data_IF_956133994207
#
_entry.id   IF_956133994207
#
_cell.length_a   1.000
_cell.length_b   1.000
_cell.length_c   1.000
_cell.angle_alpha   90.00
_cell.angle_beta   90.00
_cell.angle_gamma   90.00
#
_symmetry.space_group_name_H-M   'P 1'
#
loop_
_entity.id
_entity.type
_entity.pdbx_description
1 polymer ?
#
# COMPACT_ATOMS: atom_id res chain seq x y z
N UNK A 1 -10.40 -7.25 -44.44
CA UNK A 1 -10.46 -7.67 -43.08
C UNK A 1 -9.64 -8.76 -42.64
N UNK A 2 -8.65 -9.46 -43.03
CA UNK A 2 -8.22 -10.87 -42.52
C UNK A 2 -6.65 -10.52 -42.57
N UNK A 3 -5.68 -9.74 -42.27
CA UNK A 3 -4.24 -9.86 -42.59
C UNK A 3 -3.40 -8.85 -41.30
N UNK A 4 -4.45 -8.22 -39.93
CA UNK A 4 -3.85 -7.99 -38.90
C UNK A 4 -3.82 -9.05 -37.68
N UNK A 5 -4.72 -9.98 -37.41
CA UNK A 5 -4.60 -11.03 -36.70
C UNK A 5 -3.84 -11.92 -36.75
N UNK A 6 -3.01 -12.25 -37.79
CA UNK A 6 -1.69 -12.75 -38.23
C UNK A 6 -0.77 -12.50 -37.30
N UNK A 7 -0.13 -11.02 -37.13
CA UNK A 7 1.30 -10.57 -36.70
C UNK A 7 1.23 -10.46 -34.94
N UNK A 8 -0.51 -10.44 -34.63
CA UNK A 8 -0.24 -10.77 -32.84
C UNK A 8 0.08 -11.89 -32.39
N UNK A 9 -0.24 -13.08 -32.81
CA UNK A 9 0.47 -14.35 -32.75
C UNK A 9 1.79 -14.84 -32.56
N UNK A 10 2.58 -14.32 -33.81
CA UNK A 10 3.94 -14.76 -34.21
C UNK A 10 5.25 -13.79 -32.91
N UNK A 11 4.54 -12.72 -32.09
CA UNK A 11 5.35 -11.95 -31.09
C UNK A 11 5.02 -12.71 -29.55
N UNK A 12 4.12 -13.67 -29.86
CA UNK A 12 3.95 -14.56 -28.22
C UNK A 12 4.82 -15.77 -28.28
N UNK A 13 4.39 -16.39 -29.95
CA UNK A 13 4.94 -17.64 -30.13
C UNK A 13 7.12 -17.57 -30.22
N UNK A 14 7.18 -15.78 -30.39
CA UNK A 14 8.73 -15.79 -30.08
C UNK A 14 9.62 -15.82 -28.80
N UNK A 15 8.42 -14.97 -28.04
CA UNK A 15 8.50 -14.95 -26.51
C UNK A 15 8.97 -16.35 -25.64
N UNK A 16 8.43 -17.35 -25.91
CA UNK A 16 7.96 -19.13 -25.93
C UNK A 16 9.28 -19.95 -26.40
N UNK A 17 10.76 -19.15 -27.09
CA UNK A 17 11.43 -19.69 -27.32
C UNK A 17 12.41 -19.50 -26.41
N UNK A 18 12.55 -18.94 -25.76
CA UNK A 18 14.00 -18.68 -24.24
C UNK A 18 13.43 -19.44 -23.30
N UNK A 19 12.03 -19.80 -23.03
CA UNK A 19 11.71 -20.31 -22.10
C UNK A 19 12.36 -22.16 -21.70
N UNK A 20 13.14 -22.82 -23.06
CA UNK A 20 13.46 -23.72 -22.72
C UNK A 20 14.32 -24.22 -22.15
N UNK A 21 15.30 -23.34 -21.42
CA UNK A 21 16.59 -23.40 -21.07
C UNK A 21 16.21 -23.35 -19.19
N UNK A 22 14.85 -23.26 -18.71
CA UNK A 22 14.82 -22.87 -16.93
C UNK A 22 14.07 -24.50 -16.69
N UNK A 23 14.01 -24.77 -17.35
CA UNK A 23 13.48 -26.35 -17.02
C UNK A 23 14.58 -27.13 -16.31
N UNK A 24 15.76 -27.11 -16.05
CA UNK A 24 16.74 -27.46 -15.35
C UNK A 24 17.45 -27.13 -14.28
N UNK A 25 16.95 -26.00 -13.37
CA UNK A 25 17.49 -25.63 -12.18
C UNK A 25 16.14 -26.28 -10.95
N UNK A 26 14.85 -26.47 -11.61
CA UNK A 26 13.69 -26.89 -10.33
C UNK A 26 14.39 -28.59 -9.87
N UNK A 27 15.19 -29.03 -10.67
CA UNK A 27 15.57 -30.94 -10.15
C UNK A 27 16.14 -30.85 -8.51
N UNK A 28 17.29 -29.10 -8.11
CA UNK A 28 18.33 -29.65 -7.19
C UNK A 28 17.72 -28.99 -6.23
N UNK A 29 16.78 -28.57 -5.62
CA UNK A 29 16.37 -28.38 -4.24
C UNK A 29 15.46 -28.80 -3.05
N UNK A 30 15.00 -30.09 -3.70
CA UNK A 30 14.35 -31.33 -2.80
C UNK A 30 15.08 -32.55 -2.50
N UNK A 31 16.00 -32.14 -1.59
CA UNK A 31 16.88 -33.27 -0.42
C UNK A 31 17.12 -32.55 0.36
N UNK A 32 17.11 -33.18 1.77
CA UNK A 32 17.34 -32.59 3.56
C UNK A 32 16.42 -31.96 3.83
N UNK A 33 15.43 -32.31 5.06
CA UNK A 33 15.22 -33.35 6.37
C UNK A 33 14.53 -33.28 6.29
N UNK A 34 14.02 -34.56 7.24
CA UNK A 34 13.31 -35.14 7.90
C UNK A 34 13.31 -36.17 8.62
N UNK A 35 13.65 -35.68 10.44
CA UNK A 35 12.71 -36.30 11.12
C UNK A 35 13.21 -35.61 12.98
N UNK A 36 11.86 -35.69 13.18
CA UNK A 36 11.95 -36.72 14.64
C UNK A 36 10.63 -36.11 15.59
N UNK A 37 9.71 -37.19 16.27
CA UNK A 37 8.63 -37.25 17.03
C UNK A 37 9.27 -36.66 18.35
N UNK A 38 7.90 -35.91 19.10
CA UNK A 38 7.66 -36.87 20.00
C UNK A 38 6.09 -36.01 20.83
N UNK A 39 4.98 -36.62 21.07
CA UNK A 39 4.35 -37.05 22.06
C UNK A 39 3.66 -35.45 23.22
N UNK A 40 2.25 -35.55 23.56
CA UNK A 40 1.28 -35.23 23.90
C UNK A 40 1.48 -34.85 25.22
N UNK A 41 1.18 -34.16 26.47
CA UNK A 41 0.26 -34.30 27.58
C UNK A 41 -0.57 -32.81 27.97
N UNK A 42 -2.17 -32.76 27.97
CA UNK A 42 -2.87 -32.22 28.13
C UNK A 42 -3.03 -32.18 29.41
N UNK A 43 -2.99 -30.81 30.98
CA UNK A 43 -3.62 -31.06 32.10
C UNK A 43 -4.38 -29.51 31.76
N UNK A 44 -5.47 -30.26 32.68
CA UNK A 44 -6.58 -29.44 32.89
C UNK A 44 -6.88 -28.75 34.50
N UNK A 45 -6.84 -27.59 34.68
CA UNK A 45 -7.47 -27.26 35.86
C UNK A 45 -8.49 -26.56 36.07
N UNK A 46 -9.80 -27.02 36.80
CA UNK A 46 -10.74 -26.22 37.23
C UNK A 46 -10.30 -25.55 38.40
N UNK A 47 -10.80 -24.34 39.20
CA UNK A 47 -11.06 -23.54 40.62
C UNK A 47 -11.77 -23.21 40.29
N UNK A 48 -12.73 -23.41 41.17
CA UNK A 48 -13.78 -22.92 41.58
C UNK A 48 -13.92 -21.49 42.99
N UNK A 49 -14.21 -20.61 43.24
CA UNK A 49 -13.94 -19.41 43.72
C UNK A 49 -15.25 -19.89 44.97
N UNK A 50 -14.71 -20.24 46.15
CA UNK A 50 -15.88 -20.02 47.33
C UNK A 50 -16.16 -18.37 47.76
N UNK A 51 -16.90 -17.86 47.83
CA UNK A 51 -17.26 -16.87 48.72
C UNK A 51 -17.16 -17.05 50.25
N UNK A 52 -16.06 -16.10 51.00
CA UNK A 52 -16.52 -16.26 52.29
C UNK A 52 -16.28 -14.81 52.92
N UNK A 53 -17.34 -14.23 53.27
CA UNK A 53 -17.08 -12.87 54.09
C UNK A 53 -17.22 -12.75 55.44
N UNK A 54 -16.03 -12.07 55.97
CA UNK A 54 -16.24 -12.06 57.57
C UNK A 54 -15.45 -10.59 57.74
N UNK A 55 -16.07 -9.82 58.33
CA UNK A 55 -15.72 -8.44 58.70
C UNK A 55 -15.38 -8.31 59.55
N UNK A 56 -13.88 -7.12 59.48
CA UNK A 56 -13.05 -5.83 60.58
C UNK A 56 -12.52 -6.13 61.71
N UNK A 57 -11.65 -5.92 62.14
CA UNK A 57 -11.60 -4.49 62.43
C UNK A 57 -11.21 -3.34 61.86
N UNK A 58 -11.37 -1.89 61.95
CA UNK A 58 -10.64 -0.51 61.73
C UNK A 58 -9.46 -0.65 62.58
N UNK A 59 -8.17 -0.23 61.55
CA UNK A 59 -7.21 0.18 62.44
C UNK A 59 -6.44 1.37 61.38
N UNK A 60 -6.69 3.07 62.06
CA UNK A 60 -6.04 3.92 61.26
C UNK A 60 -4.86 3.94 61.26
N UNK A 61 -4.28 3.85 60.24
CA UNK A 61 -3.00 4.19 59.78
C UNK A 61 -2.76 4.61 58.38
N UNK A 62 -2.55 6.43 58.42
CA UNK A 62 -2.34 7.05 57.29
C UNK A 62 -1.47 6.31 56.30
N UNK A 63 -1.86 5.42 55.41
CA UNK A 63 -0.99 4.83 54.17
C UNK A 63 -1.01 6.06 53.15
N UNK A 64 0.22 6.66 52.92
CA UNK A 64 0.18 7.56 51.60
C UNK A 64 0.67 6.30 50.69
N UNK A 65 -1.11 6.37 50.04
CA UNK A 65 -0.89 5.68 48.66
C UNK A 65 -0.67 6.00 47.49
N UNK A 66 1.45 5.84 47.34
CA UNK A 66 1.34 6.50 46.49
C UNK A 66 0.72 5.11 45.82
N UNK A 67 -0.18 6.27 44.65
CA UNK A 67 -0.76 6.16 43.12
C UNK A 67 0.28 5.50 42.24
N UNK A 68 0.59 4.11 42.22
CA UNK A 68 1.25 3.64 41.19
C UNK A 68 0.41 4.02 39.95
N UNK A 69 1.38 5.60 39.28
CA UNK A 69 0.74 5.53 37.91
C UNK A 69 1.20 5.01 37.15
N UNK A 70 -0.29 3.85 36.77
CA UNK A 70 0.17 2.99 35.39
C UNK A 70 -0.25 4.08 34.07
N UNK A 71 0.98 3.71 33.63
CA UNK A 71 1.61 4.21 32.51
C UNK A 71 0.41 4.41 31.30
N UNK A 72 0.28 5.39 30.18
CA UNK A 72 -0.71 4.77 29.31
C UNK A 72 -0.23 3.81 28.35
N UNK A 73 -1.14 2.86 28.02
CA UNK A 73 -0.57 1.47 27.78
C UNK A 73 -1.72 1.41 26.93
N UNK A 74 -2.61 2.11 26.14
CA UNK A 74 -3.77 2.26 25.15
C UNK A 74 -3.34 3.36 24.05
N UNK A 75 -2.77 3.39 22.91
CA UNK A 75 -1.94 4.12 22.08
C UNK A 75 -2.59 4.12 20.62
N UNK A 76 -4.00 4.34 20.27
CA UNK A 76 -4.82 3.93 18.92
C UNK A 76 -4.05 4.20 17.77
N UNK A 77 -2.91 5.22 17.79
CA UNK A 77 -2.50 5.38 16.54
C UNK A 77 -1.03 5.45 16.60
N UNK A 78 -0.19 4.33 17.26
CA UNK A 78 1.08 4.43 17.88
C UNK A 78 1.69 5.74 18.71
N UNK A 79 2.31 5.63 19.09
CA UNK A 79 3.47 7.20 20.00
C UNK A 79 3.99 7.60 18.55
N UNK A 80 3.72 8.51 18.33
CA UNK A 80 4.85 9.20 17.72
C UNK A 80 5.95 9.45 18.40
N UNK A 81 7.43 9.66 17.91
CA UNK A 81 8.54 10.20 18.59
C UNK A 81 8.45 11.57 18.80
N UNK A 82 8.67 12.43 19.66
CA UNK A 82 8.80 13.99 19.84
C UNK A 82 9.30 14.44 19.26
N UNK A 83 10.83 14.01 18.97
CA UNK A 83 12.06 14.08 18.77
C UNK A 83 11.91 14.17 17.06
N UNK A 84 11.37 13.43 16.68
CA UNK A 84 11.15 13.17 15.15
C UNK A 84 9.99 14.03 14.69
N UNK A 85 9.09 14.59 15.45
CA UNK A 85 7.69 15.62 14.98
C UNK A 85 8.52 16.71 15.25
N UNK A 86 9.27 16.91 15.65
CA UNK A 86 9.95 18.18 15.57
C UNK A 86 11.19 18.20 14.57
N UNK A 87 11.84 17.52 14.57
CA UNK A 87 12.29 17.23 13.48
C UNK A 87 11.61 17.66 11.66
N UNK A 88 10.69 16.58 11.67
CA UNK A 88 9.87 16.76 10.41
C UNK A 88 8.94 18.10 10.26
N UNK A 89 8.58 19.07 11.69
CA UNK A 89 8.70 20.25 11.22
C UNK A 89 9.06 21.29 11.03
N UNK A 90 10.74 20.96 11.46
CA UNK A 90 11.90 22.13 11.00
C UNK A 90 12.14 21.48 9.42
N UNK A 91 12.19 20.37 9.11
CA UNK A 91 12.18 19.86 7.86
C UNK A 91 10.85 20.89 6.99
N UNK A 92 9.68 20.70 7.61
CA UNK A 92 8.90 21.74 6.60
C UNK A 92 8.87 22.72 6.86
N UNK A 93 9.45 23.52 7.94
CA UNK A 93 9.59 24.80 7.52
C UNK A 93 10.67 25.26 6.83
N UNK A 94 11.99 24.67 7.02
CA UNK A 94 12.71 24.78 6.11
C UNK A 94 12.62 24.67 4.27
N UNK A 95 11.86 23.35 4.11
CA UNK A 95 11.07 23.39 2.45
C UNK A 95 10.42 24.85 2.00
N UNK A 96 10.08 25.08 3.09
CA UNK A 96 8.91 26.70 2.26
C UNK A 96 9.84 27.84 3.23
N UNK A 97 11.14 27.97 3.41
CA UNK A 97 11.73 29.28 3.96
C UNK A 97 13.34 29.04 2.94
N UNK A 98 13.77 27.95 2.35
CA UNK A 98 14.96 27.73 1.87
C UNK A 98 14.51 28.33 0.05
N UNK A 99 15.25 28.98 -0.19
CA UNK A 99 15.04 29.38 -1.51
C UNK A 99 15.87 27.97 -2.60
N UNK A 100 14.91 28.00 -4.03
CA UNK A 100 15.80 26.51 -4.83
C UNK A 100 16.72 27.51 -5.47
N UNK A 101 18.06 26.46 -5.34
CA UNK A 101 18.98 26.96 -6.01
C UNK A 101 18.71 26.02 -7.63
N UNK A 102 17.81 26.92 -8.43
CA UNK A 102 17.38 26.95 -9.71
C UNK A 102 18.62 26.66 -10.50
N UNK A 103 19.04 24.97 -11.06
CA UNK A 103 19.97 24.84 -11.73
C UNK A 103 19.85 25.96 -13.05
N UNK A 104 20.86 26.97 -13.32
CA UNK A 104 20.99 27.93 -13.90
C UNK A 104 21.15 26.92 -15.52
N UNK A 105 20.26 27.18 -16.51
CA UNK A 105 20.69 26.45 -17.70
C UNK A 105 21.30 27.13 -18.48
N UNK A 106 22.64 26.91 -18.54
CA UNK A 106 23.62 27.68 -18.91
C UNK A 106 23.41 28.94 -20.15
N UNK A 107 23.53 30.16 -19.17
CA UNK A 107 23.36 31.75 -19.97
C UNK A 107 24.37 32.54 -19.00
N UNK A 108 25.60 32.06 -19.77
CA UNK A 108 26.85 33.17 -19.41
C UNK A 108 26.28 34.31 -19.33
N UNK A 109 26.97 34.58 -18.00
CA UNK A 109 26.81 36.37 -17.28
C UNK A 109 28.31 36.67 -16.26
N UNK A 110 28.93 37.65 -16.15
CA UNK A 110 29.93 37.31 -16.19
C UNK A 110 29.46 37.93 -13.98
N UNK A 111 30.44 37.99 -13.05
CA UNK A 111 30.89 38.81 -11.53
C UNK A 111 29.36 39.69 -11.82
N UNK A 112 28.91 38.73 -10.41
CA UNK A 112 27.80 40.21 -9.81
C UNK A 112 26.93 38.93 -8.77
N UNK A 113 28.01 39.02 -7.39
CA UNK A 113 26.99 38.17 -6.09
C UNK A 113 25.73 39.04 -6.05
N UNK A 114 24.85 38.45 -6.74
CA UNK A 114 23.55 38.49 -6.68
C UNK A 114 22.83 38.07 -5.40
N UNK A 115 22.68 39.24 -4.29
CA UNK A 115 22.07 39.33 -3.10
C UNK A 115 20.61 38.08 -3.85
N UNK A 116 20.51 37.06 -3.14
CA UNK A 116 19.21 36.19 -3.58
C UNK A 116 18.49 36.76 -2.40
N UNK A 117 17.71 37.48 -2.82
CA UNK A 117 16.48 37.69 -1.72
C UNK A 117 16.07 36.45 -1.09
N UNK A 118 15.76 36.15 -0.13
CA UNK A 118 15.18 34.70 0.72
C UNK A 118 14.03 35.10 0.32
N UNK A 119 12.96 35.11 -1.14
CA UNK A 119 11.87 35.16 -0.74
C UNK A 119 10.85 33.29 -0.10
N UNK A 120 10.23 33.72 0.50
CA UNK A 120 9.71 32.23 1.05
C UNK A 120 8.41 31.62 0.40
N UNK A 121 9.24 30.48 0.02
CA UNK A 121 8.09 29.92 -1.11
C UNK A 121 6.27 29.32 -0.32
N UNK A 122 5.48 30.42 -0.82
CA UNK A 122 4.54 30.95 -0.73
C UNK A 122 3.32 29.37 -1.02
N UNK A 123 4.02 28.44 -2.04
CA UNK A 123 3.09 27.53 -2.61
C UNK A 123 4.37 25.98 -3.27
N UNK A 124 3.89 25.40 -3.23
CA UNK A 124 4.71 23.93 -4.06
C UNK A 124 3.62 23.47 -5.29
N UNK A 125 4.89 23.23 -5.65
CA UNK A 125 4.77 22.43 -7.34
C UNK A 125 4.10 20.80 -7.16
N UNK A 126 3.72 19.99 -8.21
CA UNK A 126 3.45 18.72 -8.23
C UNK A 126 4.67 18.05 -7.97
N UNK A 127 6.13 18.04 -8.64
CA UNK A 127 7.17 17.68 -8.65
C UNK A 127 7.65 17.44 -7.35
N UNK A 128 8.02 18.86 -6.58
CA UNK A 128 8.39 19.24 -4.87
C UNK A 128 7.59 18.65 -4.31
N UNK A 129 6.14 18.42 -4.37
CA UNK A 129 5.58 17.89 -3.27
C UNK A 129 6.31 16.62 -3.17
N UNK A 130 5.83 15.41 -4.04
CA UNK A 130 6.94 14.47 -3.86
C UNK A 130 7.98 14.16 -2.58
N UNK A 131 8.97 15.12 -2.94
CA UNK A 131 9.91 15.63 -1.36
C UNK A 131 9.41 15.70 -0.21
N UNK A 132 8.43 16.06 0.15
CA UNK A 132 7.66 16.59 1.29
C UNK A 132 6.74 15.16 2.05
N UNK A 133 6.29 14.28 0.61
CA UNK A 133 5.65 13.42 0.78
C UNK A 133 6.41 12.26 1.36
N UNK A 134 7.86 12.08 1.06
CA UNK A 134 8.53 10.99 1.63
C UNK A 134 9.23 11.14 2.56
N UNK A 135 10.40 12.53 2.43
CA UNK A 135 10.93 12.78 3.68
C UNK A 135 10.15 13.09 4.93
N UNK A 136 9.15 14.00 4.63
CA UNK A 136 8.23 14.70 6.05
C UNK A 136 7.04 13.49 5.98
N UNK A 137 6.11 12.95 5.25
CA UNK A 137 4.96 12.29 5.69
C UNK A 137 5.35 11.22 6.12
N UNK A 138 6.50 10.59 5.46
CA UNK A 138 7.04 9.40 5.31
C UNK A 138 6.48 7.95 4.45
N UNK A 139 5.30 8.59 3.50
CA UNK A 139 4.73 7.54 2.33
C UNK A 139 5.47 8.07 0.91
N UNK A 140 5.44 6.51 0.23
CA UNK A 140 5.45 6.61 -0.95
C UNK A 140 5.74 7.81 -1.97
N UNK A 141 6.62 8.12 -2.63
CA UNK A 141 6.77 9.16 -3.88
C UNK A 141 5.63 8.77 -5.23
N UNK A 142 4.99 7.60 -5.44
CA UNK A 142 4.12 7.25 -6.42
C UNK A 142 2.88 8.24 -5.93
N UNK A 143 2.45 8.13 -4.34
CA UNK A 143 1.06 7.85 -3.72
C UNK A 143 1.20 9.78 -3.70
N UNK A 144 2.35 10.18 -4.30
CA UNK A 144 2.11 11.77 -4.26
C UNK A 144 1.28 12.77 -4.66
N UNK A 145 1.31 12.17 -6.09
CA UNK A 145 0.29 12.61 -7.13
C UNK A 145 -1.53 12.75 -6.21
N UNK A 146 -2.00 11.38 -6.04
CA UNK A 146 -3.25 11.12 -5.05
C UNK A 146 -3.53 11.87 -4.24
N UNK A 147 -1.84 12.51 -3.24
CA UNK A 147 -2.45 13.45 -2.07
C UNK A 147 -2.51 14.84 -2.53
N UNK A 148 -1.65 15.06 -3.68
CA UNK A 148 -1.56 16.66 -4.15
C UNK A 148 -3.13 17.05 -4.62
N UNK A 149 -4.05 15.67 -4.97
CA UNK A 149 -5.23 15.89 -5.64
C UNK A 149 -6.12 16.17 -4.45
N UNK A 150 -6.25 15.24 -4.17
CA UNK A 150 -6.94 15.88 -2.50
C UNK A 150 -6.82 16.92 -2.24
N UNK A 151 -5.83 17.07 -1.73
CA UNK A 151 -5.26 18.66 -1.23
C UNK A 151 -5.83 19.79 -1.43
N UNK A 152 -5.61 19.97 -2.86
CA UNK A 152 -5.93 20.92 -3.99
C UNK A 152 -7.36 20.62 -4.36
N UNK A 153 -8.39 20.01 -4.08
CA UNK A 153 -9.45 19.89 -4.07
C UNK A 153 -10.33 19.94 -2.44
N UNK A 154 -9.65 19.90 -1.57
CA UNK A 154 -10.22 20.13 -0.40
C UNK A 154 -10.87 21.82 -0.34
N UNK A 155 -10.26 22.92 -0.45
CA UNK A 155 -10.58 24.31 -0.61
C UNK A 155 -11.60 24.62 -1.42
N UNK A 156 -11.54 23.49 -2.51
CA UNK A 156 -13.25 23.56 -3.23
C UNK A 156 -14.44 22.89 -2.98
N UNK A 157 -14.57 22.20 -2.02
CA UNK A 157 -15.83 21.75 -1.11
C UNK A 157 -16.59 23.18 -0.11
N UNK A 158 -15.68 24.36 -0.17
CA UNK A 158 -16.55 25.32 0.35
C UNK A 158 -17.08 26.42 -0.52
N UNK A 159 -16.87 26.46 -2.01
CA UNK A 159 -17.41 27.42 -3.07
C UNK A 159 -18.44 26.87 -3.33
N UNK A 160 -19.37 27.14 -2.86
CA UNK A 160 -21.19 27.38 -3.61
C UNK A 160 -20.80 27.34 -5.08
N UNK A 161 -21.78 25.95 -5.79
CA UNK A 161 -21.80 25.72 -7.19
C UNK A 161 -22.83 27.13 -8.17
N UNK A 162 -22.38 28.42 -7.73
CA UNK A 162 -22.41 29.25 -8.64
C UNK A 162 -22.17 30.48 -8.74
N UNK A 163 -20.97 30.23 -9.65
CA UNK A 163 -20.39 31.34 -10.83
C UNK A 163 -19.32 30.60 -11.75
N UNK A 164 -19.58 30.93 -13.05
CA UNK A 164 -18.44 31.49 -14.39
C UNK A 164 -17.67 29.58 -14.64
N UNK A 165 -18.33 29.50 -15.97
CA UNK A 165 -17.85 28.88 -16.67
C UNK A 165 -16.79 30.61 -17.37
N UNK A 166 -15.51 29.97 -17.19
CA UNK A 166 -14.17 30.64 -18.01
C UNK A 166 -13.82 29.92 -18.84
N UNK A 167 -13.58 29.93 -20.43
CA UNK A 167 -13.13 28.96 -21.54
C UNK A 167 -11.96 29.61 -20.99
N UNK A 168 -11.21 28.76 -20.92
CA UNK A 168 -9.79 28.48 -20.29
C UNK A 168 -8.88 27.80 -20.55
N UNK A 169 -8.15 26.80 -21.10
CA UNK A 169 -7.59 25.80 -21.73
C UNK A 169 -7.12 25.43 -20.23
N UNK A 170 -7.81 23.85 -20.13
CA UNK A 170 -7.43 23.56 -18.71
C UNK A 170 -5.99 22.70 -18.99
N UNK A 171 -5.15 23.11 -19.65
CA UNK A 171 -3.85 22.91 -19.71
C UNK A 171 -2.54 23.27 -19.52
N UNK A 172 -3.24 24.73 -18.71
CA UNK A 172 -1.93 25.70 -18.97
C UNK A 172 -1.89 26.31 -17.13
N UNK A 173 -2.58 26.07 -16.48
CA UNK A 173 -2.70 26.59 -15.09
C UNK A 173 -1.58 25.49 -14.24
N UNK A 174 -0.33 25.91 -13.64
CA UNK A 174 0.56 25.30 -13.11
C UNK A 174 -0.63 25.02 -11.75
N UNK A 175 -0.97 23.77 -11.26
CA UNK A 175 -1.47 23.34 -10.11
C UNK A 175 -0.27 23.66 -9.21
N UNK A 176 -0.56 24.23 -7.91
CA UNK A 176 0.14 24.59 -6.41
C UNK A 176 -0.79 24.33 -5.39
N UNK A 177 -0.05 23.96 -4.59
CA UNK A 177 -0.62 24.05 -3.33
C UNK A 177 0.03 25.05 -2.30
N UNK A 178 -0.90 25.50 -1.58
CA UNK A 178 -0.40 26.55 -0.52
C UNK A 178 0.08 26.01 0.65
N UNK A 179 1.28 26.71 1.37
CA UNK A 179 1.31 26.34 2.88
C UNK A 179 0.76 25.90 3.92
N UNK A 180 -0.14 26.97 3.63
CA UNK A 180 -1.30 27.04 5.07
C UNK A 180 -1.51 25.50 4.76
N UNK A 181 -2.32 24.47 3.40
CA UNK A 181 -2.79 23.81 3.32
C UNK A 181 -1.91 22.39 3.60
N UNK A 182 -0.51 22.26 3.44
CA UNK A 182 0.53 21.34 3.66
C UNK A 182 0.41 21.53 5.32
N UNK A 183 0.79 22.92 6.04
CA UNK A 183 1.16 22.49 7.37
C UNK A 183 -0.43 22.03 7.89
N UNK A 184 -1.65 22.62 7.26
CA UNK A 184 -2.90 21.47 7.65
C UNK A 184 -2.89 20.45 8.07
N UNK A 185 -2.91 19.71 6.76
CA UNK A 185 -2.64 18.28 6.55
C UNK A 185 -1.56 17.82 7.81
N UNK A 186 -0.73 18.35 7.66
CA UNK A 186 0.80 17.57 8.53
C UNK A 186 -0.06 17.72 10.16
N UNK A 187 -0.33 18.61 10.45
CA UNK A 187 -1.06 18.76 11.73
C UNK A 187 -2.31 17.98 12.40
N UNK A 188 -3.23 17.45 11.16
CA UNK A 188 -4.20 16.93 11.23
C UNK A 188 -3.65 15.10 10.88
N UNK A 189 -3.46 15.01 10.22
CA UNK A 189 -3.19 13.22 9.45
C UNK A 189 -1.66 13.15 9.76
N UNK A 190 -0.67 14.00 10.06
CA UNK A 190 0.37 13.39 10.39
C UNK A 190 1.64 13.10 12.14
N UNK A 191 0.44 14.60 12.45
CA UNK A 191 1.56 14.77 13.75
C UNK A 191 0.98 13.71 15.14
N UNK A 192 1.62 13.16 16.03
CA UNK A 192 1.32 12.06 16.55
C UNK A 192 0.91 10.66 16.33
N UNK A 193 1.13 10.43 15.03
CA UNK A 193 0.90 9.08 14.28
C UNK A 193 2.12 8.59 13.83
N UNK A 194 2.39 7.32 13.97
CA UNK A 194 3.36 6.48 13.46
C UNK A 194 3.28 6.12 11.82
N UNK A 195 4.13 6.08 11.20
CA UNK A 195 4.15 6.60 9.28
C UNK A 195 3.27 5.39 9.12
N UNK A 196 3.26 4.10 9.57
CA UNK A 196 2.22 3.09 8.78
C UNK A 196 0.86 3.39 9.42
N UNK A 197 0.40 4.70 10.40
CA UNK A 197 -0.71 4.99 10.75
C UNK A 197 -1.10 6.19 9.48
N UNK A 198 -0.42 6.79 9.77
CA UNK A 198 -0.25 8.33 8.22
C UNK A 198 -0.41 7.38 7.06
N UNK A 199 -0.19 6.36 6.55
CA UNK A 199 -0.77 5.73 5.18
C UNK A 199 -1.76 5.01 5.36
N UNK A 200 -2.40 4.66 6.59
CA UNK A 200 -3.31 3.85 6.66
C UNK A 200 -4.90 5.02 6.87
N UNK A 201 -4.64 6.03 6.98
CA UNK A 201 -5.66 7.53 6.90
C UNK A 201 -5.40 8.30 6.06
N UNK A 202 -4.25 8.12 5.23
CA UNK A 202 -4.04 8.92 3.79
C UNK A 202 -5.18 7.94 2.86
N UNK A 203 -5.04 6.65 2.75
CA UNK A 203 -5.56 6.02 1.94
C UNK A 203 -7.06 5.79 2.18
N UNK A 204 -7.73 5.83 3.63
CA UNK A 204 -9.07 6.14 3.88
C UNK A 204 -9.69 7.77 3.64
N UNK A 205 -9.03 8.38 3.56
CA UNK A 205 -9.51 9.59 2.72
C UNK A 205 -10.68 10.21 3.53
N UNK A 206 -10.49 10.67 4.59
CA UNK A 206 -11.42 10.94 5.68
C UNK A 206 -12.71 10.30 5.89
N UNK A 207 -12.48 9.13 5.64
CA UNK A 207 -14.01 8.10 5.77
C UNK A 207 -14.04 8.25 7.15
N UNK A 208 -15.13 7.87 7.29
CA UNK A 208 -15.64 7.40 9.08
C UNK A 208 -15.76 5.68 8.88
N UNK A 209 -15.07 5.21 7.78
CA UNK A 209 -14.82 3.85 7.69
C UNK A 209 -13.64 3.36 8.58
N UNK A 210 -13.23 2.40 9.62
CA UNK A 210 -11.72 2.09 10.09
C UNK A 210 -10.94 0.88 9.70
N UNK A 211 -11.81 0.56 8.16
CA UNK A 211 -10.95 -0.63 7.36
C UNK A 211 -10.67 -0.17 5.74
N UNK A 212 -9.66 -0.75 5.66
CA UNK A 212 -9.66 -0.39 3.82
C UNK A 212 -10.60 -1.79 3.49
N UNK A 213 -10.77 -1.40 2.38
CA UNK A 213 -11.16 -2.13 1.08
C UNK A 213 -10.71 -2.60 -0.01
N UNK A 214 -11.18 -3.15 -0.99
CA UNK A 214 -10.20 -3.14 -2.23
C UNK A 214 -10.01 -1.67 -3.04
N UNK A 215 -11.38 -0.81 -3.13
CA UNK A 215 -10.73 0.73 -3.72
C UNK A 215 -10.06 1.14 -3.27
N UNK A 216 -9.58 1.36 -1.67
CA UNK A 216 -8.70 2.31 -1.52
C UNK A 216 -7.05 1.88 -1.51
N UNK A 217 -7.09 0.34 -1.67
CA UNK A 217 -6.06 -0.87 -2.36
C UNK A 217 -5.61 -0.17 -3.66
N UNK A 218 -6.76 -0.77 -4.45
CA UNK A 218 -6.92 -0.42 -5.84
C UNK A 218 -6.38 1.18 -6.66
N UNK A 219 -6.68 2.34 -5.80
CA UNK A 219 -6.09 3.37 -6.11
C UNK A 219 -4.51 3.88 -5.55
N UNK A 220 -4.07 3.16 -4.44
CA UNK A 220 -2.71 2.97 -4.18
C UNK A 220 -1.89 2.15 -5.69
N UNK A 221 -2.38 1.42 -6.07
CA UNK A 221 -2.00 0.10 -7.01
C UNK A 221 -1.76 1.20 -8.61
N UNK A 222 -3.04 1.40 -8.60
CA UNK A 222 -3.04 2.76 -9.74
C UNK A 222 -1.79 3.95 -9.93
N UNK A 223 -1.64 4.39 -8.79
CA UNK A 223 -0.60 5.32 -8.38
C UNK A 223 0.69 4.52 -9.05
N UNK A 224 0.94 3.45 -8.23
CA UNK A 224 1.91 2.83 -8.60
C UNK A 224 2.24 2.41 -10.41
N UNK A 225 1.41 2.16 -10.90
CA UNK A 225 1.37 1.65 -11.98
C UNK A 225 1.71 3.17 -13.45
N UNK A 226 1.66 4.18 -12.32
CA UNK A 226 1.51 5.36 -13.63
C UNK A 226 3.35 5.70 -13.46
N UNK A 227 3.49 5.76 -12.07
CA UNK A 227 5.44 6.36 -11.97
C UNK A 227 5.86 5.18 -11.73
N UNK A 228 5.48 3.87 -11.63
CA UNK A 228 6.86 2.69 -11.47
C UNK A 228 7.75 2.84 -13.15
N UNK A 229 8.70 2.67 -13.11
CA UNK A 229 9.95 2.49 -14.09
C UNK A 229 9.57 1.14 -14.94
N UNK A 230 9.77 0.36 -13.97
CA UNK A 230 9.71 -0.96 -14.20
C UNK A 230 8.04 -1.91 -14.59
N UNK A 231 6.90 -0.98 -14.60
CA UNK A 231 5.71 -1.19 -15.32
C UNK A 231 5.59 -0.71 -16.27
N UNK A 232 6.10 0.43 -16.65
CA UNK A 232 6.10 1.57 -18.10
C UNK A 232 5.58 0.76 -19.10
N UNK A 233 6.10 -0.17 -19.58
CA UNK A 233 5.46 -1.16 -20.53
C UNK A 233 4.07 -1.85 -20.77
N UNK A 234 3.64 -1.87 -19.47
CA UNK A 234 2.28 -2.01 -19.18
C UNK A 234 1.19 -1.31 -20.13
N UNK A 235 1.38 0.02 -19.67
CA UNK A 235 0.78 1.13 -20.18
C UNK A 235 0.25 1.03 -21.68
N UNK A 236 0.75 0.34 -22.37
CA UNK A 236 0.67 -0.06 -23.78
C UNK A 236 -0.31 -1.07 -23.71
N UNK A 237 -0.52 -2.11 -23.18
CA UNK A 237 -2.15 -3.09 -23.03
C UNK A 237 -2.57 -2.82 -21.80
N UNK A 238 -3.74 -2.00 -21.93
CA UNK A 238 -4.27 -1.50 -20.86
C UNK A 238 -5.40 -2.81 -19.66
N UNK A 239 -5.80 -4.16 -20.90
CA UNK A 239 -5.97 -5.14 -20.32
C UNK A 239 -5.61 -5.78 -19.53
N UNK A 240 -4.07 -6.07 -19.62
CA UNK A 240 -2.83 -6.50 -18.68
C UNK A 240 -2.48 -5.55 -17.40
N UNK A 241 -2.88 -4.25 -18.24
CA UNK A 241 -2.47 -3.38 -16.81
C UNK A 241 -3.46 -3.82 -15.52
N UNK A 242 -4.98 -3.82 -15.84
CA UNK A 242 -5.78 -4.33 -14.91
C UNK A 242 -5.97 -5.56 -14.22
N UNK A 243 -5.08 -5.92 -15.48
CA UNK A 243 -5.25 -8.11 -14.88
C UNK A 243 -4.18 -8.06 -13.75
N UNK A 244 -2.95 -7.02 -13.73
CA UNK A 244 -2.08 -6.76 -12.82
C UNK A 244 -3.05 -5.96 -11.81
N UNK A 245 -3.48 -5.14 -11.48
CA UNK A 245 -3.40 -4.54 -10.81
C UNK A 245 -4.70 -5.17 -9.69
N UNK A 246 -5.55 -5.99 -10.37
CA UNK A 246 -6.09 -6.88 -9.47
C UNK A 246 -5.56 -7.87 -8.94
N UNK A 247 -4.93 -8.49 -9.26
CA UNK A 247 -3.73 -9.57 -8.77
C UNK A 247 -2.87 -9.57 -7.30
N UNK A 248 -2.17 -7.54 -7.43
CA UNK A 248 -1.66 -7.23 -6.91
C UNK A 248 -2.45 -6.96 -5.76
N UNK A 249 -3.59 -6.28 -5.84
CA UNK A 249 -4.75 -6.16 -4.76
C UNK A 249 -4.84 -7.39 -4.12
N UNK A 250 -5.53 -8.31 -4.61
CA UNK A 250 -5.73 -10.00 -4.10
C UNK A 250 -4.60 -9.96 -3.42
N UNK A 251 -3.29 -10.05 -3.99
CA UNK A 251 -2.11 -10.44 -3.19
C UNK A 251 -1.61 -9.23 -1.65
N UNK A 252 -1.78 -8.24 -1.93
CA UNK A 252 -2.13 -7.33 -0.69
C UNK A 252 -3.37 -7.97 0.60
N UNK A 253 -4.27 -8.03 0.26
CA UNK A 253 -5.53 -8.78 1.09
C UNK A 253 -4.84 -10.52 1.42
N UNK A 254 -4.37 -11.44 0.60
CA UNK A 254 -3.97 -12.48 1.03
C UNK A 254 -3.11 -12.34 2.17
N UNK A 255 -1.90 -11.43 2.11
CA UNK A 255 -0.51 -11.04 2.71
C UNK A 255 -1.02 -10.31 4.10
N UNK A 256 -1.73 -9.53 3.81
CA UNK A 256 -2.03 -8.33 4.81
C UNK A 256 -3.08 -8.40 5.88
N UNK A 257 -4.30 -9.06 5.24
CA UNK A 257 -5.27 -9.17 5.81
C UNK A 257 -5.31 -10.55 6.72
N UNK A 258 -5.38 -10.26 7.68
CA UNK A 258 -5.22 -11.54 8.81
C UNK A 258 -6.66 -12.36 9.13
N UNK A 259 -7.83 -11.81 8.80
CA UNK A 259 -8.89 -11.99 8.51
C UNK A 259 -9.65 -12.37 7.39
N UNK A 260 -10.46 -13.34 7.39
CA UNK A 260 -11.02 -13.46 5.62
C UNK A 260 -12.39 -12.85 5.89
N UNK A 261 -12.31 -11.21 6.20
CA UNK A 261 -13.25 -10.27 6.06
C UNK A 261 -13.50 -9.51 4.66
N UNK A 262 -12.53 -9.75 3.93
CA UNK A 262 -11.98 -8.87 3.22
C UNK A 262 -11.78 -7.18 3.64
N UNK A 263 -11.18 -6.68 4.79
CA UNK A 263 -10.79 -5.76 5.33
C UNK A 263 -9.39 -5.87 6.01
N UNK A 264 -8.93 -4.56 5.64
CA UNK A 264 -7.66 -4.80 6.60
C UNK A 264 -8.15 -3.13 7.20
N UNK A 265 -7.10 -3.55 8.68
CA UNK A 265 -7.58 -2.67 9.60
C UNK A 265 -5.84 -1.90 10.11
N UNK A 266 -5.99 -1.11 10.77
CA UNK A 266 -4.60 -0.30 10.97
C UNK A 266 -3.60 -1.33 11.91
N UNK A 267 -4.22 -2.14 12.21
CA UNK A 267 -2.95 -3.40 13.18
C UNK A 267 -2.58 -4.49 12.13
N UNK A 268 -3.45 -4.47 10.99
CA UNK A 268 -2.60 -5.24 9.64
C UNK A 268 -1.48 -4.59 8.97
N UNK A 269 -2.15 -3.22 9.23
CA UNK A 269 -1.10 -2.59 8.11
C UNK A 269 0.75 -2.72 9.04
N UNK A 270 0.05 -2.45 10.15
CA UNK A 270 1.38 -2.37 10.97
C UNK A 270 2.29 -3.65 11.52
N UNK A 271 1.47 -4.64 11.59
CA UNK A 271 2.00 -6.21 11.86
C UNK A 271 2.24 -6.64 10.54
N UNK A 272 2.51 -6.09 9.66
CA UNK A 272 2.67 -6.59 8.48
C UNK A 272 3.66 -6.11 7.53
N UNK A 273 4.07 -5.00 7.92
CA UNK A 273 5.23 -4.11 7.51
C UNK A 273 4.76 -3.63 6.08
N UNK A 274 3.91 -3.40 5.91
CA UNK A 274 3.12 -2.99 4.49
C UNK A 274 3.83 -1.95 3.97
N UNK A 275 4.16 -0.35 4.81
CA UNK A 275 4.41 0.24 4.63
C UNK A 275 6.34 0.26 4.11
N UNK A 276 7.02 -0.44 4.81
CA UNK A 276 8.35 -1.09 4.15
C UNK A 276 8.58 -1.01 3.20
N UNK A 277 7.16 -2.45 2.81
CA UNK A 277 7.99 -2.87 1.03
C UNK A 277 7.21 -1.96 0.43
N UNK A 278 6.21 -1.06 0.58
CA UNK A 278 5.90 0.30 -0.46
C UNK A 278 6.99 1.25 -0.43
N UNK A 279 7.81 1.46 0.79
CA UNK A 279 8.68 2.26 0.16
C UNK A 279 10.02 1.42 -0.35
N UNK A 280 10.30 0.63 -0.27
CA UNK A 280 10.99 -0.49 -0.96
C UNK A 280 10.86 -0.65 -2.61
N UNK A 281 10.07 -0.31 -3.05
CA UNK A 281 9.03 -0.49 -4.29
C UNK A 281 9.45 0.48 -4.51
N UNK A 282 9.14 1.88 -4.07
CA UNK A 282 8.97 3.33 -4.53
C UNK A 282 11.05 3.98 -4.87
N UNK A 283 11.67 3.11 -4.08
CA UNK A 283 13.58 2.88 -4.80
C UNK A 283 13.69 2.24 -5.47
N UNK A 284 13.01 0.87 -5.51
CA UNK A 284 13.45 0.04 -6.34
C UNK A 284 12.83 -0.09 -8.32
N UNK A 285 14.44 -0.15 -8.85
CA UNK A 285 13.52 0.21 -10.41
C UNK A 285 13.11 -1.07 -10.94
N UNK A 286 13.77 -2.30 -10.17
CA UNK A 286 13.28 -3.61 -10.93
C UNK A 286 12.06 -3.97 -9.77
N UNK A 287 10.75 -4.28 -10.54
CA UNK A 287 9.56 -4.29 -9.52
C UNK A 287 9.71 -6.00 -8.82
N UNK A 288 10.59 -6.58 -9.61
CA UNK A 288 10.55 -7.74 -9.58
C UNK A 288 11.53 -8.49 -8.09
N UNK A 289 12.40 -7.29 -7.88
CA UNK A 289 12.72 -7.93 -6.10
C UNK A 289 11.89 -7.90 -5.41
N UNK A 290 10.58 -7.12 -5.11
CA UNK A 290 9.83 -7.19 -4.76
C UNK A 290 8.85 -8.53 -4.73
N UNK A 291 9.04 -9.87 -3.99
CA UNK A 291 8.45 -10.94 -4.28
C UNK A 291 7.15 -10.72 -3.45
N UNK A 292 6.84 -10.11 -2.07
CA UNK A 292 5.38 -10.32 -1.51
C UNK A 292 4.28 -9.82 -1.97
N UNK A 293 3.79 -9.26 -3.02
CA UNK A 293 2.89 -8.68 -3.89
C UNK A 293 3.29 -7.76 -5.11
N UNK A 294 4.49 -7.18 -5.62
CA UNK A 294 4.56 -6.20 -6.86
C UNK A 294 5.17 -7.16 -7.69
N UNK A 295 5.79 -8.07 -7.44
CA UNK A 295 6.25 -8.49 -8.74
C UNK A 295 5.12 -9.45 -9.53
N UNK A 296 6.06 -8.54 -10.97
CA UNK A 296 5.77 -8.98 -12.22
C UNK A 296 5.37 -10.49 -13.18
N UNK A 297 7.00 -10.86 -12.86
CA UNK A 297 7.04 -12.18 -12.87
C UNK A 297 6.18 -13.28 -12.16
N UNK A 298 5.85 -12.75 -10.67
CA UNK A 298 4.49 -14.20 -9.77
C UNK A 298 3.39 -13.74 -11.24
N UNK A 299 2.67 -12.69 -11.16
CA UNK A 299 1.66 -12.19 -11.98
C UNK A 299 1.41 -12.70 -13.25
N UNK A 300 2.84 -12.59 -13.78
CA UNK A 300 2.86 -13.19 -14.98
C UNK A 300 2.29 -15.34 -15.10
N UNK A 301 3.19 -15.70 -14.41
CA UNK A 301 3.38 -17.11 -13.61
C UNK A 301 1.34 -17.51 -13.57
N UNK A 302 1.24 -16.48 -12.35
CA UNK A 302 -0.98 -16.81 -12.39
C UNK A 302 -1.30 -16.49 -13.01
N UNK A 303 -1.13 -15.51 -14.20
CA UNK A 303 -2.23 -15.43 -15.07
C UNK A 303 -2.08 -16.37 -16.00
N UNK A 304 -0.75 -16.89 -16.77
CA UNK A 304 -0.42 -18.27 -17.51
C UNK A 304 -1.28 -19.43 -16.95
N UNK A 305 -1.23 -19.57 -15.48
CA UNK A 305 -2.20 -20.85 -14.95
C UNK A 305 -3.32 -20.52 -15.53
N UNK A 306 -3.91 -19.37 -15.08
CA UNK A 306 -5.42 -19.21 -15.43
C UNK A 306 -5.94 -19.01 -16.90
N UNK A 307 -4.86 -18.76 -17.96
CA UNK A 307 -5.21 -18.51 -19.23
C UNK A 307 -4.90 -19.89 -19.78
N UNK A 308 -4.28 -20.98 -19.40
CA UNK A 308 -4.39 -22.37 -19.29
C UNK A 308 -5.64 -23.19 -18.79
N UNK A 309 -6.50 -22.63 -18.07
CA UNK A 309 -7.47 -23.17 -17.19
C UNK A 309 -8.66 -22.88 -18.15
N UNK A 310 -8.96 -21.35 -17.96
CA UNK A 310 -9.58 -20.59 -19.04
C UNK A 310 -10.00 -20.78 -20.20
N UNK A 311 -10.49 -21.76 -21.14
CA UNK A 311 -10.22 -22.37 -22.41
C UNK A 311 -11.20 -21.47 -23.35
N UNK A 312 -12.42 -21.35 -23.11
CA UNK A 312 -13.46 -20.43 -23.56
C UNK A 312 -13.49 -18.74 -23.16
N UNK A 313 -12.42 -18.36 -22.21
CA UNK A 313 -11.71 -17.08 -22.22
C UNK A 313 -12.91 -16.55 -21.99
N UNK A 314 -13.73 -16.36 -21.01
CA UNK A 314 -14.42 -15.87 -20.05
C UNK A 314 -14.35 -15.70 -19.00
N UNK A 315 -12.99 -15.60 -18.55
CA UNK A 315 -12.40 -14.77 -17.30
C UNK A 315 -13.16 -15.73 -15.91
N UNK A 316 -13.96 -16.67 -16.11
CA UNK A 316 -14.31 -18.06 -15.13
C UNK A 316 -13.45 -19.06 -14.80
N UNK A 317 -14.00 -19.77 -13.90
CA UNK A 317 -12.72 -21.21 -13.54
C UNK A 317 -13.69 -21.50 -13.09
N UNK A 318 -14.55 -23.05 -14.26
CA UNK A 318 -15.40 -23.82 -13.81
C UNK A 318 -14.75 -24.67 -12.93
N UNK A 319 -16.04 -25.65 -12.38
CA UNK A 319 -15.58 -26.72 -11.68
C UNK A 319 -14.53 -27.97 -12.57
N UNK A 320 -14.93 -27.90 -13.89
CA UNK A 320 -14.27 -29.35 -14.96
C UNK A 320 -13.34 -28.36 -15.23
N UNK A 321 -12.94 -27.13 -15.32
CA UNK A 321 -11.48 -26.35 -15.60
C UNK A 321 -10.43 -26.56 -14.49
N UNK A 322 -10.76 -26.79 -13.41
CA UNK A 322 -10.28 -26.64 -12.03
C UNK A 322 -9.56 -28.25 -11.70
N UNK A 323 -10.11 -28.60 -12.20
CA UNK A 323 -10.04 -29.96 -12.45
C UNK A 323 -8.92 -30.55 -12.98
N UNK A 324 -8.73 -29.62 -14.45
CA UNK A 324 -7.65 -29.84 -14.81
C UNK A 324 -6.32 -29.58 -14.69
N UNK A 325 -6.48 -28.80 -13.44
CA UNK A 325 -5.46 -28.25 -12.66
C UNK A 325 -3.82 -29.29 -12.44
N UNK A 326 -2.91 -28.86 -12.80
CA UNK A 326 -1.66 -29.16 -12.18
C UNK A 326 -1.39 -30.90 -12.60
N UNK A 327 -2.29 -31.61 -13.98
CA UNK A 327 -2.41 -33.10 -14.34
C UNK A 327 -3.20 -33.04 -13.54
N UNK A 328 -4.24 -32.75 -12.68
CA UNK A 328 -5.38 -33.36 -11.95
C UNK A 328 -5.18 -33.65 -10.37
N UNK A 329 -4.27 -32.82 -10.32
CA UNK A 329 -3.36 -32.69 -9.02
C UNK A 329 -4.78 -32.64 -7.98
N UNK A 330 -5.45 -31.92 -7.99
CA UNK A 330 -6.71 -31.95 -7.03
C UNK A 330 -7.87 -33.23 -7.25
N UNK A 331 -8.07 -33.28 -5.51
CA UNK A 331 -9.05 -34.19 -5.76
C UNK A 331 -10.90 -33.52 -5.82
N UNK A 332 -11.68 -33.92 -6.67
CA UNK A 332 -12.91 -33.70 -6.80
C UNK A 332 -13.50 -33.46 -5.79
N UNK A 333 -13.24 -34.15 -4.25
CA UNK A 333 -13.66 -33.80 -2.88
C UNK A 333 -13.54 -32.09 -2.63
N UNK A 334 -11.93 -32.25 -3.13
CA UNK A 334 -11.35 -30.45 -2.61
C UNK A 334 -12.05 -29.46 -4.01
N UNK A 335 -11.86 -30.20 -4.81
CA UNK A 335 -12.60 -28.86 -6.19
C UNK A 335 -13.88 -28.67 -5.43
N UNK A 336 -15.05 -29.29 -5.18
CA UNK A 336 -16.28 -29.29 -4.12
C UNK A 336 -16.05 -27.99 -3.76
N UNK A 337 -14.94 -28.23 -2.22
CA UNK A 337 -15.28 -27.35 -1.48
C UNK A 337 -14.58 -26.23 -1.54
N UNK A 338 -14.08 -25.86 -2.39
CA UNK A 338 -13.38 -24.68 -2.77
C UNK A 338 -14.96 -23.94 -3.33
N UNK A 339 -15.87 -24.45 -4.56
CA UNK A 339 -17.34 -24.19 -5.06
C UNK A 339 -17.99 -24.05 -3.85
N UNK A 340 -18.01 -24.45 -2.90
CA UNK A 340 -18.87 -24.71 -1.80
C UNK A 340 -18.46 -23.58 -0.64
N UNK A 341 -17.45 -22.37 -1.21
CA UNK A 341 -16.95 -21.88 -0.42
C UNK A 341 -16.28 -21.73 0.97
N UNK A 342 -15.54 -22.60 1.24
CA UNK A 342 -15.02 -23.88 2.55
C UNK A 342 -13.38 -22.85 2.50
N UNK A 343 -12.78 -22.53 1.61
CA UNK A 343 -11.66 -21.76 2.18
C UNK A 343 -11.90 -20.00 1.92
N UNK A 344 -12.70 -19.46 0.83
CA UNK A 344 -13.00 -17.82 0.90
C UNK A 344 -14.38 -18.22 0.88
N UNK A 345 -15.06 -17.16 1.86
CA UNK A 345 -16.58 -17.25 1.50
C UNK A 345 -16.58 -16.51 0.34
N UNK A 346 -17.86 -17.01 -0.17
CA UNK A 346 -18.34 -16.64 -1.36
C UNK A 346 -18.78 -15.24 -1.41
N UNK A 347 -18.90 -14.43 -1.93
CA UNK A 347 -19.32 -12.85 -1.74
C UNK A 347 -21.41 -13.25 -1.94
N UNK A 348 -21.97 -13.12 -1.13
CA UNK A 348 -23.44 -13.41 -1.16
C UNK A 348 -24.13 -12.51 -2.13
#
# INVERSE_FOLDING_TARGET
QSSSFGKKNQKATEMMAVSQSSDDLEKNLSRTMSSSNSLTTRRKYNRTLSTQITKKPSISSQKEETKVEVPRFYVPYGEGDSEQELMELELLCDFFNLPQIRDAEDDFAEEGAEQVEEIPRVSVSRPDFAEVVVEIFGLPSFYSSVLFDRLYAEPANIVDVSSGRTDLDPESVEQELTRESVFKYYEHECKGRSRPARLFYALLNKSSRNYLGVPEIYELVESLLVCHPGLSFLQATPEFQQRYAETVVERIFFSVSQNASGRIYLKDVVDSEFLDTLMEVDEEEDINRERKYFSYEHFYVLYCRFWELDTDHDLLIDREDLLRYNGHALTCRIVDRIFEGRGRPLDS
#
